data_IF_321277228879
#
_entry.id   IF_321277228879
#
_cell.length_a   1.000
_cell.length_b   1.000
_cell.length_c   1.000
_cell.angle_alpha   90.00
_cell.angle_beta   90.00
_cell.angle_gamma   90.00
#
_symmetry.space_group_name_H-M   'P 1'
#
loop_
_entity.id
_entity.type
_entity.pdbx_description
1 polymer ?
#
# COMPACT_ATOMS: atom_id res chain seq x y z
N UNK A 1 1.68 11.09 9.18
CA UNK A 1 2.39 10.16 10.47
C UNK A 1 2.00 10.30 11.97
N UNK A 2 1.97 9.42 12.91
CA UNK A 2 1.14 9.46 14.27
C UNK A 2 1.21 11.31 14.96
N UNK A 3 2.41 12.06 14.82
CA UNK A 3 2.33 12.96 15.09
C UNK A 3 2.25 14.27 14.59
N UNK A 4 1.54 13.97 13.10
CA UNK A 4 0.95 14.62 12.56
C UNK A 4 -0.40 14.76 12.25
N UNK A 5 -0.96 13.34 12.29
CA UNK A 5 -2.44 13.25 12.05
C UNK A 5 -3.05 13.51 13.67
N UNK A 6 -2.27 13.37 15.36
CA UNK A 6 -2.32 14.09 16.20
C UNK A 6 -2.64 15.53 16.62
N UNK A 7 -1.81 16.06 15.24
CA UNK A 7 -2.10 17.75 14.70
C UNK A 7 -3.00 18.20 14.72
N UNK A 8 -3.38 17.39 13.61
CA UNK A 8 -4.88 17.25 12.39
C UNK A 8 -5.68 17.27 13.38
N UNK A 9 -6.05 16.07 14.31
CA UNK A 9 -6.97 15.87 15.41
C UNK A 9 -6.82 15.39 16.44
N UNK A 10 -6.41 16.21 17.26
CA UNK A 10 -6.30 16.39 18.72
C UNK A 10 -7.24 15.48 19.39
N UNK A 11 -8.50 15.15 19.40
CA UNK A 11 -9.52 13.81 19.41
C UNK A 11 -9.32 12.11 18.49
N UNK A 12 -8.65 12.40 17.74
CA UNK A 12 -8.12 11.28 16.90
C UNK A 12 -7.63 9.90 17.34
N UNK A 13 -7.47 9.06 16.42
CA UNK A 13 -6.75 7.86 16.89
C UNK A 13 -5.37 7.82 17.02
N UNK A 14 -4.63 8.97 16.26
CA UNK A 14 -3.12 9.34 16.19
C UNK A 14 -2.72 9.99 17.58
N UNK A 15 -3.56 10.75 18.09
CA UNK A 15 -3.39 11.69 19.20
C UNK A 15 -3.91 10.85 20.43
N UNK A 16 -4.40 9.59 20.53
CA UNK A 16 -4.53 8.81 21.55
C UNK A 16 -3.45 8.07 21.57
N UNK A 17 -3.19 7.23 20.45
CA UNK A 17 -2.10 6.27 20.30
C UNK A 17 -0.73 7.52 20.60
N UNK A 18 -0.68 8.72 20.12
CA UNK A 18 0.79 9.12 20.51
C UNK A 18 0.65 9.12 22.16
N UNK A 19 -0.20 9.65 22.68
CA UNK A 19 -0.42 10.22 24.13
C UNK A 19 0.08 8.67 24.83
N UNK A 20 -0.56 7.71 24.10
CA UNK A 20 -0.32 5.96 25.04
C UNK A 20 0.87 5.62 24.88
N UNK A 21 1.86 5.95 23.34
CA UNK A 21 3.02 5.86 23.66
C UNK A 21 4.16 6.67 24.31
N UNK A 22 3.37 7.89 24.17
CA UNK A 22 4.55 8.63 25.77
C UNK A 22 4.30 8.24 26.84
N UNK A 23 3.52 7.90 27.50
CA UNK A 23 2.80 7.23 28.49
C UNK A 23 3.65 5.97 29.13
N UNK A 24 3.60 4.77 27.77
CA UNK A 24 4.51 3.72 28.11
C UNK A 24 5.89 3.85 28.17
N UNK A 25 6.22 4.86 27.21
CA UNK A 25 7.98 5.15 27.23
C UNK A 25 8.39 5.65 28.60
N UNK A 26 7.85 6.43 29.28
CA UNK A 26 7.76 6.86 30.71
C UNK A 26 8.27 5.98 31.53
N UNK A 27 7.36 5.04 31.76
CA UNK A 27 6.77 3.57 32.45
C UNK A 27 7.84 2.02 32.14
N UNK A 28 8.18 2.47 31.00
CA UNK A 28 8.87 1.05 30.58
C UNK A 28 10.41 1.86 29.96
N UNK A 29 11.39 0.79 29.86
CA UNK A 29 12.94 0.80 28.85
C UNK A 29 12.90 -0.16 27.80
N UNK A 30 11.75 -1.18 27.67
CA UNK A 30 11.57 -1.86 27.17
C UNK A 30 10.51 -2.07 26.10
N UNK A 31 10.32 -1.20 25.66
CA UNK A 31 8.97 -0.81 24.88
C UNK A 31 9.37 -1.39 23.50
N UNK A 32 8.81 -2.04 22.55
CA UNK A 32 8.48 -2.55 21.52
C UNK A 32 7.16 -2.17 20.57
N UNK A 33 7.36 -2.13 19.52
CA UNK A 33 5.91 -1.48 18.61
C UNK A 33 5.43 -2.31 17.90
N UNK A 34 4.43 -2.91 17.46
CA UNK A 34 3.96 -3.41 16.47
C UNK A 34 3.34 -2.40 15.15
N UNK A 35 3.62 -1.99 14.35
CA UNK A 35 3.45 -1.01 13.04
C UNK A 35 3.17 -2.15 11.95
N UNK A 36 2.15 -1.23 10.99
CA UNK A 36 1.19 -1.39 9.60
C UNK A 36 2.02 -0.96 8.46
N UNK A 37 2.07 -1.71 7.62
CA UNK A 37 2.76 -1.37 6.16
C UNK A 37 1.62 -1.53 5.03
N UNK A 38 1.05 -2.21 5.33
CA UNK A 38 -0.10 -2.27 4.10
C UNK A 38 -1.77 -2.17 4.39
N UNK A 39 -2.85 -2.00 3.12
CA UNK A 39 -3.97 -1.89 3.28
C UNK A 39 -4.56 -3.62 3.41
N UNK A 40 -4.74 -4.25 4.29
CA UNK A 40 -5.64 -5.56 4.78
C UNK A 40 -6.87 -5.98 3.92
N UNK A 41 -7.28 -4.75 3.80
CA UNK A 41 -8.57 -4.97 2.80
C UNK A 41 -8.30 -5.13 1.33
N UNK A 42 -7.48 -4.21 0.94
CA UNK A 42 -6.97 -4.65 -0.53
C UNK A 42 -5.31 -4.13 -0.48
N UNK A 43 -4.80 -5.47 -0.83
CA UNK A 43 -3.42 -4.97 -0.99
C UNK A 43 -3.18 -4.76 -2.11
N UNK A 44 -3.54 -4.77 -3.15
CA UNK A 44 -3.18 -4.21 -4.55
C UNK A 44 -3.59 -2.59 -4.65
N UNK A 45 -4.51 -2.23 -3.74
CA UNK A 45 -4.53 -0.37 -3.63
C UNK A 45 -3.75 -0.28 -3.50
N UNK A 46 -3.30 1.02 -4.04
CA UNK A 46 -2.07 2.39 -3.34
C UNK A 46 -2.56 2.41 -2.26
N UNK A 47 -1.77 2.58 -1.33
CA UNK A 47 -1.66 2.70 0.12
C UNK A 47 -0.31 3.45 0.58
N UNK A 48 -0.32 4.72 0.22
CA UNK A 48 1.20 6.07 0.39
C UNK A 48 1.29 6.21 1.74
N UNK A 49 2.34 5.07 2.09
CA UNK A 49 2.60 4.96 3.93
C UNK A 49 3.99 5.01 4.08
N UNK A 50 5.01 5.46 3.56
CA UNK A 50 6.43 5.60 3.27
C UNK A 50 6.53 6.81 4.18
N UNK A 51 6.46 8.19 3.46
CA UNK A 51 6.70 9.23 4.35
C UNK A 51 6.20 9.30 5.98
N UNK A 52 4.74 8.42 6.40
CA UNK A 52 4.99 7.93 7.52
C UNK A 52 5.39 7.01 8.00
N UNK A 53 5.85 6.17 7.78
CA UNK A 53 6.23 4.88 8.05
C UNK A 53 8.09 5.40 8.33
N UNK A 54 8.68 6.55 7.52
CA UNK A 54 9.64 7.10 7.64
C UNK A 54 9.70 7.88 9.63
N UNK A 55 8.63 8.79 9.19
CA UNK A 55 8.65 9.80 10.45
C UNK A 55 8.17 8.63 11.78
N UNK A 56 7.04 7.70 11.74
CA UNK A 56 6.97 6.89 12.87
C UNK A 56 8.20 6.54 13.30
N UNK A 57 9.06 5.70 12.39
CA UNK A 57 10.37 5.10 12.78
C UNK A 57 11.48 6.18 14.07
N UNK A 58 11.50 7.50 13.23
CA UNK A 58 11.88 8.07 13.74
C UNK A 58 11.81 8.79 15.17
N UNK A 59 10.09 8.46 15.60
CA UNK A 59 9.56 9.25 16.51
C UNK A 59 9.99 7.98 17.28
N UNK A 60 9.79 6.45 17.20
CA UNK A 60 10.11 5.68 17.99
C UNK A 60 11.35 5.27 18.61
N UNK A 61 12.39 6.03 17.28
CA UNK A 61 13.71 5.92 18.27
C UNK A 61 14.41 7.11 18.81
N UNK A 62 13.32 8.76 18.87
CA UNK A 62 13.76 9.65 19.96
C UNK A 62 13.20 8.89 21.05
N UNK A 63 11.79 8.14 21.47
CA UNK A 63 11.32 7.62 22.84
C UNK A 63 11.64 6.52 23.12
N UNK A 64 12.84 5.71 22.26
CA UNK A 64 13.27 5.02 23.11
C UNK A 64 12.97 3.27 22.85
N UNK A 65 12.35 3.42 21.80
CA UNK A 65 11.41 2.29 21.55
C UNK A 65 12.88 1.02 21.19
N UNK A 66 12.76 -0.08 21.60
CA UNK A 66 13.80 -1.12 21.31
C UNK A 66 13.65 -1.99 19.79
N UNK A 67 12.48 -1.99 19.78
CA UNK A 67 12.12 -2.81 18.58
C UNK A 67 11.06 -2.67 17.77
N UNK A 68 11.04 -3.01 16.69
CA UNK A 68 9.44 -2.57 15.87
C UNK A 68 9.52 -3.97 14.81
N UNK A 69 8.26 -4.28 14.84
CA UNK A 69 7.95 -5.50 14.16
C UNK A 69 7.02 -4.68 13.20
N UNK A 70 7.49 -4.76 11.61
CA UNK A 70 6.30 -3.75 10.18
C UNK A 70 5.87 -5.33 10.13
N UNK A 71 4.16 -4.97 9.65
CA UNK A 71 3.67 -5.88 9.18
C UNK A 71 3.15 -5.85 8.21
N UNK A 72 3.96 -6.40 6.90
CA UNK A 72 3.42 -6.68 5.73
C UNK A 72 2.10 -7.16 5.19
N UNK A 73 1.67 -7.70 3.79
CA UNK A 73 0.77 -8.53 3.53
C UNK A 73 1.08 -9.87 4.04
N UNK A 74 0.55 -10.82 3.47
CA UNK A 74 0.33 -12.07 4.35
C UNK A 74 0.65 -12.78 3.12
N UNK A 75 0.41 -12.05 1.94
CA UNK A 75 0.52 -13.20 0.19
C UNK A 75 1.48 -13.71 0.53
N UNK A 76 1.99 -14.96 -0.14
CA UNK A 76 2.69 -15.97 -0.36
C UNK A 76 3.55 -15.44 -1.96
N UNK A 77 2.54 -15.06 -2.59
CA UNK A 77 3.02 -14.56 -4.24
C UNK A 77 3.10 -13.00 -4.18
N UNK A 78 3.32 -12.69 -3.25
CA UNK A 78 3.93 -10.60 -3.28
C UNK A 78 2.75 -10.00 -3.97
N UNK A 79 3.22 -9.17 -4.54
CA UNK A 79 2.64 -8.24 -5.79
C UNK A 79 1.39 -7.34 -4.75
N UNK A 80 1.43 -6.80 -3.39
CA UNK A 80 0.81 -6.26 -3.14
C UNK A 80 1.57 -4.40 -3.46
N UNK A 81 0.94 -3.42 -2.87
CA UNK A 81 1.63 -2.07 -3.35
C UNK A 81 2.78 -1.85 -2.60
N UNK A 82 3.69 -1.81 -4.03
CA UNK A 82 5.06 -1.15 -3.16
C UNK A 82 5.45 -2.30 -2.15
N UNK A 83 5.83 -3.46 -1.73
CA UNK A 83 5.63 -4.32 -1.07
C UNK A 83 7.39 -4.74 -0.53
N UNK A 84 8.30 -5.06 -2.23
CA UNK A 84 9.60 -4.82 -1.81
C UNK A 84 9.82 -3.83 -0.86
N UNK A 85 9.28 -2.10 -1.84
CA UNK A 85 10.27 -1.22 -1.67
C UNK A 85 9.81 -0.75 -0.19
N UNK A 86 8.76 -0.59 0.50
CA UNK A 86 8.51 -0.70 1.77
C UNK A 86 9.45 -1.56 2.95
N UNK A 87 9.56 -3.32 2.42
CA UNK A 87 10.42 -3.77 3.26
C UNK A 87 11.84 -3.37 3.20
N UNK A 88 12.47 -2.81 2.06
CA UNK A 88 13.54 -2.23 2.22
C UNK A 88 14.05 -0.89 3.23
N UNK A 89 12.57 0.00 2.76
CA UNK A 89 12.57 1.04 3.59
C UNK A 89 12.59 1.03 4.88
N UNK A 90 11.89 0.16 5.61
CA UNK A 90 11.79 -0.54 6.76
C UNK A 90 12.97 -0.86 7.72
N UNK A 91 13.72 -2.24 6.72
CA UNK A 91 14.87 -2.88 6.96
C UNK A 91 16.37 -1.67 7.27
N UNK A 92 16.13 -0.66 6.10
CA UNK A 92 17.14 0.33 6.20
C UNK A 92 16.84 1.47 7.56
N UNK A 93 15.97 1.46 7.91
CA UNK A 93 15.84 2.43 8.75
C UNK A 93 15.54 2.03 10.35
N UNK A 94 15.25 0.34 10.55
CA UNK A 94 15.47 -0.15 11.79
C UNK A 94 17.09 -0.63 12.02
N UNK A 95 17.89 -0.42 10.45
CA UNK A 95 19.31 -0.53 10.91
C UNK A 95 20.16 0.36 11.16
N UNK A 96 19.83 1.11 11.35
CA UNK A 96 20.50 2.61 12.22
C UNK A 96 21.39 3.51 10.37
N UNK A 97 20.40 3.28 9.47
CA UNK A 97 20.35 4.03 8.41
C UNK A 97 20.41 6.08 8.26
N UNK A 98 21.19 6.21 8.49
CA UNK A 98 20.54 8.04 8.48
C UNK A 98 20.53 8.96 7.30
N UNK A 99 20.57 8.13 6.25
CA UNK A 99 19.73 8.76 4.97
C UNK A 99 18.13 9.43 5.16
N UNK A 100 18.08 10.06 4.09
CA UNK A 100 16.87 10.54 4.36
C UNK A 100 16.12 9.37 3.26
N UNK A 101 14.77 9.68 3.51
CA UNK A 101 13.72 8.41 2.86
C UNK A 101 13.49 8.86 0.98
N UNK A 102 13.99 9.89 0.51
CA UNK A 102 14.03 10.32 -1.13
C UNK A 102 15.24 9.20 -1.46
N UNK A 103 16.58 9.85 -0.61
CA UNK A 103 17.95 8.86 -1.04
C UNK A 103 17.48 6.90 -1.15
N UNK A 104 16.99 6.72 0.09
CA UNK A 104 16.86 5.39 0.61
C UNK A 104 15.71 4.58 -0.83
N UNK A 105 14.62 5.66 -1.09
CA UNK A 105 13.36 4.91 -2.06
C UNK A 105 14.18 4.96 -3.59
N UNK A 106 15.41 6.24 -3.80
CA UNK A 106 15.88 6.25 -4.98
C UNK A 106 17.01 5.11 -5.33
N UNK A 107 17.77 4.58 -4.18
CA UNK A 107 18.89 3.64 -4.19
C UNK A 107 17.71 2.67 -4.46
N UNK A 108 16.69 2.31 -4.10
CA UNK A 108 16.02 0.86 -4.41
C UNK A 108 15.21 1.16 -5.79
N UNK A 109 15.30 2.48 -5.90
CA UNK A 109 14.10 2.37 -7.37
C UNK A 109 15.25 2.16 -8.83
N UNK A 110 16.35 3.00 -8.50
CA UNK A 110 17.32 2.73 -9.46
C UNK A 110 17.86 1.25 -9.94
N UNK A 111 17.93 0.21 -8.67
CA UNK A 111 18.44 -1.11 -8.80
C UNK A 111 17.05 -1.70 -9.27
N UNK A 112 15.85 -1.77 -8.64
CA UNK A 112 15.02 -2.51 -9.09
C UNK A 112 14.32 -2.16 -10.06
N UNK A 113 13.76 -1.00 -10.25
CA UNK A 113 13.43 -0.52 -11.74
C UNK A 113 13.92 -0.10 -12.88
N UNK A 114 15.09 -0.08 -12.49
CA UNK A 114 16.06 0.43 -13.75
C UNK A 114 15.97 1.72 -14.39
N UNK A 115 15.68 1.97 -15.81
CA UNK A 115 14.98 2.71 -16.53
C UNK A 115 13.86 3.56 -16.29
N UNK A 116 13.31 2.66 -15.26
CA UNK A 116 11.66 3.20 -14.77
C UNK A 116 11.41 3.94 -13.40
N UNK A 117 12.90 3.84 -12.72
CA UNK A 117 13.09 4.41 -11.84
C UNK A 117 12.51 5.94 -11.23
N UNK A 118 12.87 6.68 -12.66
CA UNK A 118 11.83 7.98 -12.48
C UNK A 118 10.59 8.11 -12.17
N UNK A 119 9.68 7.80 -13.45
CA UNK A 119 8.65 7.37 -13.10
C UNK A 119 7.91 6.73 -12.24
N UNK A 120 8.40 5.55 -11.52
CA UNK A 120 8.48 4.78 -10.29
C UNK A 120 8.47 5.76 -9.03
N UNK A 121 8.87 6.54 -9.10
CA UNK A 121 9.08 7.92 -8.34
C UNK A 121 8.06 8.60 -8.15
N UNK A 122 8.02 9.13 -9.02
CA UNK A 122 6.86 10.34 -9.56
C UNK A 122 5.39 9.67 -8.96
N UNK A 123 5.25 8.03 -9.94
CA UNK A 123 3.75 7.26 -9.19
C UNK A 123 4.17 6.99 -7.77
N UNK A 124 4.88 7.14 -6.59
CA UNK A 124 4.80 7.17 -5.42
C UNK A 124 4.81 8.58 -4.88
N UNK A 125 5.21 9.60 -5.46
CA UNK A 125 5.23 11.16 -5.03
C UNK A 125 3.69 11.39 -5.43
N UNK A 126 3.15 11.03 -6.36
CA UNK A 126 1.59 11.54 -6.98
C UNK A 126 0.53 11.11 -5.53
N UNK A 127 0.82 9.46 -5.03
CA UNK A 127 -0.22 9.40 -4.58
C UNK A 127 0.57 9.82 -2.49
N UNK A 128 1.48 9.81 -2.20
CA UNK A 128 1.97 10.72 -1.16
C UNK A 128 1.71 11.89 -0.91
N UNK A 129 1.71 12.68 -2.04
CA UNK A 129 1.20 13.99 -1.81
C UNK A 129 -0.16 14.58 -1.60
N UNK A 130 -0.68 14.00 -2.26
CA UNK A 130 -2.45 13.63 -2.51
C UNK A 130 -3.00 13.23 -0.94
N UNK A 131 -2.09 12.65 -0.37
CA UNK A 131 -2.77 12.07 1.19
C UNK A 131 -3.52 13.32 1.76
N UNK A 132 -5.43 13.23 2.25
CA UNK A 132 -5.74 13.89 2.99
C UNK A 132 -6.25 13.60 4.06
N UNK A 133 -5.83 14.03 4.94
CA UNK A 133 -6.37 13.25 6.29
C UNK A 133 -5.23 12.07 6.74
N UNK A 134 -6.18 11.22 7.62
CA UNK A 134 -5.70 9.93 7.92
C UNK A 134 -6.32 9.03 7.24
N UNK A 135 -5.33 7.79 6.64
CA UNK A 135 -5.37 6.76 5.95
C UNK A 135 -5.39 5.33 7.22
N UNK A 136 -6.77 4.53 6.60
CA UNK A 136 -7.32 3.98 7.47
C UNK A 136 -6.64 1.92 6.85
N UNK A 137 -5.97 1.27 7.78
CA UNK A 137 -5.75 -0.06 7.23
C UNK A 137 -6.66 -0.82 6.36
N UNK A 138 -7.89 -0.41 6.15
CA UNK A 138 -8.88 -1.12 6.03
C UNK A 138 -9.65 -0.40 4.95
N UNK A 139 -8.99 0.88 4.35
CA UNK A 139 -9.55 1.84 3.50
C UNK A 139 -10.27 0.96 1.75
N UNK A 140 -10.96 2.33 1.27
CA UNK A 140 -10.87 1.17 0.18
C UNK A 140 -11.19 2.41 -0.84
N UNK A 141 -11.65 1.76 -2.59
CA UNK A 141 -11.19 2.76 -3.45
C UNK A 141 -12.54 3.82 -3.50
N UNK A 142 -13.52 4.22 -2.69
CA UNK A 142 -13.74 5.67 -1.91
C UNK A 142 -13.14 6.08 -1.33
N UNK A 143 -12.45 6.09 -1.22
CA UNK A 143 -11.39 7.03 -0.59
C UNK A 143 -11.26 8.31 -1.28
N UNK A 144 -11.25 9.58 -0.20
CA UNK A 144 -11.11 10.84 -0.88
C UNK A 144 -10.07 11.30 -1.57
N UNK A 145 -8.87 10.62 -1.18
CA UNK A 145 -7.24 10.74 -2.02
C UNK A 145 -7.62 9.98 -3.72
N UNK A 146 -8.60 9.28 -3.97
CA UNK A 146 -8.65 8.24 -5.41
C UNK A 146 -9.33 9.40 -6.05
N UNK A 147 -9.24 10.43 -6.60
CA UNK A 147 -9.70 11.27 -7.87
C UNK A 147 -9.72 11.00 -8.78
N UNK A 148 -10.76 11.33 -9.79
CA UNK A 148 -10.13 10.69 -11.10
C UNK A 148 -9.44 11.43 -11.87
N UNK A 149 -8.87 12.57 -11.67
CA UNK A 149 -7.26 13.18 -11.89
C UNK A 149 -6.31 12.88 -11.35
N UNK A 150 -6.27 12.26 -10.35
CA UNK A 150 -5.21 11.28 -9.37
C UNK A 150 -4.81 10.14 -10.70
N UNK A 151 -6.23 9.43 -10.51
CA UNK A 151 -6.44 8.26 -11.72
C UNK A 151 -5.27 8.01 -12.99
N UNK A 152 -6.19 9.39 -13.58
CA UNK A 152 -5.56 9.77 -14.69
C UNK A 152 -3.99 10.52 -14.90
N UNK A 153 -3.68 10.28 -13.83
CA UNK A 153 -2.22 11.05 -13.59
C UNK A 153 -1.13 9.37 -13.41
N UNK A 154 -1.86 8.88 -12.40
CA UNK A 154 -0.97 7.53 -12.75
C UNK A 154 -1.33 6.60 -13.55
N UNK A 155 -2.44 6.46 -14.21
CA UNK A 155 -2.46 6.07 -15.49
C UNK A 155 -1.19 6.05 -16.22
N UNK A 156 -0.88 7.48 -17.02
CA UNK A 156 0.15 8.26 -17.42
C UNK A 156 1.47 7.88 -17.17
N UNK A 157 1.30 8.16 -15.60
CA UNK A 157 3.35 7.56 -15.19
C UNK A 157 3.15 6.32 -15.38
N UNK A 158 2.49 5.51 -15.02
CA UNK A 158 2.89 3.68 -14.73
C UNK A 158 2.95 3.71 -16.42
N UNK A 159 2.35 3.96 -17.50
CA UNK A 159 2.50 3.73 -19.00
C UNK A 159 3.82 4.08 -19.31
N UNK A 160 4.26 5.35 -18.89
CA UNK A 160 5.54 5.87 -18.97
C UNK A 160 6.46 5.14 -18.57
N UNK A 161 6.48 4.43 -17.07
CA UNK A 161 7.15 3.11 -16.38
C UNK A 161 7.35 2.65 -17.46
N UNK A 162 6.48 1.39 -17.79
CA UNK A 162 6.41 0.09 -18.51
C UNK A 162 7.05 0.43 -19.88
N UNK A 163 7.10 2.07 -20.83
CA UNK A 163 7.19 1.91 -21.91
C UNK A 163 8.96 2.13 -21.91
N UNK A 164 9.59 2.49 -20.60
CA UNK A 164 10.64 2.80 -20.82
C UNK A 164 11.73 1.61 -20.18
N UNK A 165 11.23 0.18 -20.43
CA UNK A 165 11.48 -0.92 -20.31
C UNK A 165 11.69 -1.90 -20.80
N UNK A 166 12.83 -2.78 -21.53
CA UNK A 166 12.43 -3.71 -22.38
C UNK A 166 11.36 -5.01 -22.06
N UNK A 167 10.24 -5.47 -22.66
CA UNK A 167 9.87 -6.71 -22.38
C UNK A 167 10.98 -7.69 -22.35
N UNK A 168 10.24 -8.68 -21.27
CA UNK A 168 10.70 -9.59 -20.77
C UNK A 168 12.44 -9.78 -19.85
N UNK A 169 12.53 -8.40 -19.28
CA UNK A 169 13.38 -8.35 -18.38
C UNK A 169 12.37 -7.92 -17.19
N UNK A 170 13.73 -8.52 -15.85
CA UNK A 170 13.05 -8.43 -14.87
C UNK A 170 12.81 -7.37 -14.49
N UNK A 171 13.20 -6.35 -14.80
CA UNK A 171 12.61 -4.76 -14.67
C UNK A 171 11.23 -4.35 -14.58
N UNK A 172 10.78 -5.02 -16.03
CA UNK A 172 10.09 -4.85 -16.79
C UNK A 172 8.68 -5.67 -15.60
N UNK A 173 8.66 -6.55 -15.53
CA UNK A 173 8.18 -7.55 -14.48
C UNK A 173 8.06 -7.11 -13.11
N UNK A 174 8.95 -6.62 -12.91
CA UNK A 174 8.63 -5.15 -11.62
C UNK A 174 7.93 -4.04 -12.01
N UNK A 175 8.05 -3.40 -12.66
CA UNK A 175 7.12 -2.34 -13.60
C UNK A 175 5.19 -2.99 -13.39
N UNK A 176 5.17 -4.02 -13.88
CA UNK A 176 3.93 -4.57 -14.00
C UNK A 176 3.53 -5.18 -13.06
N UNK A 177 4.09 -5.19 -11.92
CA UNK A 177 3.46 -5.83 -10.82
C UNK A 177 3.03 -4.18 -9.96
N UNK A 178 3.77 -3.68 -10.01
CA UNK A 178 3.54 -1.85 -9.60
C UNK A 178 2.18 -1.45 -10.33
N UNK A 179 1.96 -1.78 -11.42
CA UNK A 179 1.02 -1.53 -12.32
C UNK A 179 -0.22 -2.37 -12.26
N UNK A 180 -0.05 -3.51 -11.50
CA UNK A 180 -1.40 -4.11 -10.68
C UNK A 180 -1.96 -3.12 -9.70
N UNK A 181 -1.45 -2.45 -9.13
CA UNK A 181 -1.82 -1.64 -8.10
C UNK A 181 -3.10 -0.52 -9.04
N UNK A 182 -2.23 -0.24 -10.03
CA UNK A 182 -3.27 1.09 -10.63
C UNK A 182 -4.38 0.35 -11.32
N UNK A 183 -4.19 -0.88 -12.01
CA UNK A 183 -5.25 -1.87 -12.67
C UNK A 183 -6.49 -2.14 -11.92
N UNK A 184 -5.76 -2.58 -10.73
CA UNK A 184 -6.91 -2.85 -9.58
C UNK A 184 -7.51 -1.68 -8.80
N UNK A 185 -7.25 0.29 -8.36
CA UNK A 185 -7.98 0.84 -8.73
C UNK A 185 -8.89 1.67 -9.31
N UNK A 186 -8.42 0.94 -10.99
CA UNK A 186 -9.13 1.51 -12.37
C UNK A 186 -10.12 0.91 -12.00
N UNK A 187 -10.11 -1.29 -12.56
CA UNK A 187 -10.98 -1.67 -11.99
C UNK A 187 -11.97 -1.36 -11.25
N UNK A 188 -11.82 -1.60 -10.10
CA UNK A 188 -12.99 -1.01 -8.80
C UNK A 188 -13.52 0.18 -8.84
N UNK A 189 -12.91 0.93 -9.57
CA UNK A 189 -13.82 2.22 -9.41
C UNK A 189 -14.86 2.57 -10.64
N UNK A 190 -14.41 1.65 -11.85
CA UNK A 190 -15.68 1.81 -12.62
C UNK A 190 -17.01 0.92 -12.37
N UNK A 191 -18.11 1.53 -13.25
CA UNK A 191 -19.75 1.26 -12.69
C UNK A 191 -19.21 -0.24 -13.08
N UNK A 192 -20.73 -0.46 -12.23
CA UNK A 192 -21.26 -1.94 -12.56
C UNK A 192 -22.06 -2.44 -13.88
N UNK A 193 -22.00 -1.04 -13.99
CA UNK A 193 -22.70 -1.12 -15.62
C UNK A 193 -21.84 -0.80 -16.95
N UNK A 194 -20.66 -0.67 -16.67
CA UNK A 194 -19.67 0.26 -17.51
C UNK A 194 -19.88 -1.17 -18.29
N UNK A 195 -19.59 -0.98 -19.52
CA UNK A 195 -19.46 -2.13 -20.74
C UNK A 195 -18.41 -2.81 -20.93
N UNK A 196 -17.22 -2.16 -20.71
CA UNK A 196 -15.74 -2.47 -20.24
C UNK A 196 -15.41 -3.13 -19.25
N UNK A 197 -16.48 -3.01 -18.09
CA UNK A 197 -15.75 -3.84 -17.07
C UNK A 197 -15.51 -4.91 -17.01
N UNK A 198 -16.11 -5.88 -17.39
CA UNK A 198 -15.81 -7.68 -17.29
C UNK A 198 -14.61 -7.94 -17.62
N UNK A 199 -14.09 -6.92 -19.07
CA UNK A 199 -13.16 -7.02 -19.83
C UNK A 199 -12.12 -6.44 -18.83
N UNK A 200 -11.94 -5.62 -18.21
CA UNK A 200 -10.97 -4.61 -17.07
C UNK A 200 -11.09 -5.80 -15.92
N UNK A 201 -12.04 -6.24 -15.51
CA UNK A 201 -11.88 -7.27 -14.33
C UNK A 201 -11.18 -8.94 -14.99
N UNK A 202 -11.30 -9.23 -16.54
CA UNK A 202 -10.60 -10.12 -17.19
C UNK A 202 -9.30 -10.26 -17.16
N UNK A 203 -8.84 -8.97 -17.79
CA UNK A 203 -7.54 -8.29 -17.25
C UNK A 203 -6.56 -8.71 -16.53
N UNK A 204 -7.27 -8.20 -15.52
CA UNK A 204 -6.83 -8.03 -14.43
C UNK A 204 -6.49 -9.36 -13.26
N UNK A 205 -6.86 -9.85 -13.45
CA UNK A 205 -7.21 -11.51 -12.55
C UNK A 205 -6.62 -12.52 -13.38
N UNK A 206 -6.39 -12.19 -14.74
CA UNK A 206 -4.97 -12.67 -16.18
C UNK A 206 -3.86 -12.47 -15.56
N UNK A 207 -3.71 -11.10 -15.25
CA UNK A 207 -2.29 -10.41 -14.56
C UNK A 207 -1.52 -11.08 -13.31
N UNK A 208 -2.73 -11.21 -12.16
CA UNK A 208 -2.61 -11.23 -10.90
C UNK A 208 -2.33 -12.97 -11.21
N UNK A 209 -2.76 -13.83 -12.14
CA UNK A 209 -2.34 -15.12 -11.99
C UNK A 209 -1.07 -15.31 -12.68
N UNK A 210 -0.70 -14.49 -13.71
CA UNK A 210 0.51 -14.44 -14.22
C UNK A 210 1.76 -13.71 -14.18
N UNK A 211 1.51 -13.04 -12.98
CA UNK A 211 2.37 -12.76 -12.03
C UNK A 211 2.63 -13.58 -10.95
N UNK A 212 1.72 -14.69 -10.69
CA UNK A 212 2.00 -15.26 -9.23
C UNK A 212 1.40 -14.83 -8.22
N UNK A 213 0.54 -14.09 -8.40
CA UNK A 213 0.29 -13.22 -7.16
C UNK A 213 -0.93 -14.15 -6.62
N UNK A 214 -1.07 -14.40 -5.17
CA UNK A 214 -1.86 -15.56 -4.83
C UNK A 214 -3.07 -15.14 -3.96
N UNK A 215 -2.89 -13.63 -3.21
CA UNK A 215 -4.18 -13.01 -2.74
C UNK A 215 -4.05 -11.62 -2.77
N UNK A 216 -5.26 -10.97 -2.85
CA UNK A 216 -5.33 -9.46 -3.48
C UNK A 216 -6.20 -8.82 -1.71
N UNK A 217 -6.37 -10.02 -1.27
CA UNK A 217 -7.42 -9.77 0.35
C UNK A 217 -7.09 -10.33 1.34
N UNK A 218 -6.91 -9.83 2.52
CA UNK A 218 -6.28 -10.82 3.48
C UNK A 218 -7.10 -11.79 3.41
N UNK A 219 -6.46 -13.38 3.70
CA UNK A 219 -6.62 -14.60 3.99
C UNK A 219 -7.64 -15.18 3.17
N UNK A 220 -7.77 -14.42 1.87
CA UNK A 220 -8.66 -14.81 1.02
C UNK A 220 -8.44 -15.69 -0.34
N UNK A 221 -9.25 -16.69 -1.01
CA UNK A 221 -8.69 -16.95 -2.45
C UNK A 221 -8.98 -15.94 -3.75
N UNK A 222 -8.24 -16.46 -4.34
CA UNK A 222 -8.34 -15.44 -5.71
C UNK A 222 -9.54 -15.90 -6.15
N UNK A 223 -10.57 -16.79 -6.45
CA UNK A 223 -11.54 -17.33 -6.89
C UNK A 223 -12.83 -16.09 -6.40
N UNK A 224 -12.71 -16.22 -4.76
CA UNK A 224 -13.19 -15.34 -4.07
C UNK A 224 -13.41 -13.96 -4.26
N UNK A 225 -11.86 -13.71 -4.33
CA UNK A 225 -11.58 -12.44 -4.42
C UNK A 225 -12.25 -11.69 -6.01
N UNK A 226 -11.91 -12.49 -6.99
CA UNK A 226 -12.67 -12.08 -8.68
C UNK A 226 -13.96 -11.97 -8.60
N UNK A 227 -14.43 -13.00 -7.96
CA UNK A 227 -16.09 -12.65 -7.60
C UNK A 227 -16.63 -11.70 -6.66
N UNK A 228 -15.81 -11.12 -5.91
CA UNK A 228 -16.16 -9.68 -5.25
C UNK A 228 -15.89 -8.49 -6.17
N UNK A 229 -14.72 -8.79 -6.73
CA UNK A 229 -14.65 -7.14 -7.60
C UNK A 229 -15.51 -7.17 -9.10
N UNK A 230 -15.96 -8.80 -9.17
CA UNK A 230 -16.93 -8.65 -10.51
C UNK A 230 -18.25 -8.02 -9.81
N UNK A 231 -18.74 -8.22 -8.47
CA UNK A 231 -20.19 -8.21 -8.39
C UNK A 231 -20.29 -6.89 -7.55
N UNK A 232 -19.42 -6.09 -7.03
CA UNK A 232 -18.87 -5.19 -5.95
C UNK A 232 -18.57 -4.44 -6.39
N UNK A 233 -18.67 -2.75 -6.27
CA UNK A 233 -17.96 -1.40 -6.82
C UNK A 233 -17.13 -1.33 -5.46
N UNK A 234 -16.19 -0.99 -4.64
CA UNK A 234 -15.56 -0.92 -3.90
C UNK A 234 -15.15 -1.34 -2.89
N UNK A 235 -15.50 -2.77 -3.16
CA UNK A 235 -15.80 -4.04 -2.15
C UNK A 235 -16.59 -3.59 -1.17
N UNK A 236 -17.50 -2.96 -0.83
CA UNK A 236 -18.16 -2.37 -0.19
C UNK A 236 -18.77 -3.76 0.49
N UNK A 237 -19.61 -4.61 0.09
CA UNK A 237 -20.38 -5.70 0.78
C UNK A 237 -19.60 -6.55 1.04
N UNK A 238 -18.29 -6.65 1.79
CA UNK A 238 -17.52 -7.22 2.60
C UNK A 238 -17.79 -7.54 3.82
N UNK A 239 -18.14 -6.60 4.39
CA UNK A 239 -18.76 -6.75 5.87
C UNK A 239 -19.89 -7.76 5.88
N UNK A 240 -20.72 -7.86 5.14
CA UNK A 240 -21.16 -9.10 5.37
C UNK A 240 -20.96 -10.67 5.50
N UNK A 241 -19.35 -10.26 4.78
CA UNK A 241 -18.55 -11.81 4.75
C UNK A 241 -17.67 -11.89 5.49
N UNK A 242 -16.70 -11.05 6.77
CA UNK A 242 -16.47 -11.50 7.79
C UNK A 242 -16.92 -12.13 8.67
N UNK A 243 -18.61 -11.91 8.67
CA UNK A 243 -19.55 -12.29 9.59
C UNK A 243 -19.52 -14.03 9.21
N UNK A 244 -19.36 -14.10 7.86
CA UNK A 244 -19.77 -15.74 7.12
C UNK A 244 -18.35 -16.59 7.60
N UNK A 245 -17.22 -15.67 7.47
CA UNK A 245 -16.22 -16.68 7.16
C UNK A 245 -15.96 -17.01 8.84
N UNK A 246 -16.34 -16.16 9.87
CA UNK A 246 -16.32 -16.57 11.25
C UNK A 246 -17.48 -17.56 11.73
N UNK A 247 -17.95 -17.64 11.05
CA UNK A 247 -19.45 -18.72 11.54
C UNK A 247 -19.10 -19.82 10.78
N UNK A 248 -18.06 -20.14 9.71
CA UNK A 248 -18.05 -21.28 9.17
C UNK A 248 -17.02 -22.39 9.48
N UNK A 249 -16.33 -21.29 10.49
CA UNK A 249 -15.24 -21.85 10.97
C UNK A 249 -16.25 -22.61 13.03
#
# INVERSE_FOLDING_TARGET
SIEEGAKLDPNGRNAQFLHDLIGWSKITKRLYIWDYAVNYRNYLLPFPCLRSMYKNILLYKKIGVKGVLMEGNFSFGGGGYLDELKAYVASRLLTFDNRSLDEIVKEFCDGYYGKASKYVIEYINLFEDNIKGDLWLYDDADSEIFTDDLEEKARVIINNALSSVSNGTKEYKHVLTLYLSYLYLHTVRLSLDEKNRDEEVNKLFSLIKELGVTEIFERTSLEFSENVVRKSRYCKDRENWYSLYYIMK
#
